data_IF_197541934869
#
_entry.id   IF_197541934869
#
_cell.length_a   1.000
_cell.length_b   1.000
_cell.length_c   1.000
_cell.angle_alpha   90.00
_cell.angle_beta   90.00
_cell.angle_gamma   90.00
#
_symmetry.space_group_name_H-M   'P 1'
#
loop_
_entity.id
_entity.type
_entity.pdbx_description
1 polymer ?
#
# COMPACT_ATOMS: atom_id res chain seq x y z
N UNK A 1 -17.63 24.67 -72.19
CA UNK A 1 -19.01 24.55 -72.50
C UNK A 1 -19.65 24.71 -71.01
N UNK A 2 -20.29 25.54 -71.56
CA UNK A 2 -21.60 26.10 -70.30
C UNK A 2 -22.05 25.10 -70.02
N UNK A 3 -22.75 25.05 -68.74
CA UNK A 3 -24.30 24.28 -68.64
C UNK A 3 -25.11 25.48 -67.04
N UNK A 4 -25.64 26.54 -67.22
CA UNK A 4 -26.57 26.92 -66.17
C UNK A 4 -27.45 26.26 -66.03
N UNK A 5 -27.95 26.15 -65.06
CA UNK A 5 -29.67 25.79 -64.29
C UNK A 5 -29.58 25.81 -62.94
N UNK A 6 -31.03 26.35 -63.10
CA UNK A 6 -31.87 27.60 -62.63
C UNK A 6 -32.50 26.85 -60.87
N UNK A 7 -32.97 27.75 -59.92
CA UNK A 7 -33.28 27.37 -58.88
C UNK A 7 -34.56 26.55 -58.64
N UNK A 8 -35.02 25.93 -58.16
CA UNK A 8 -36.54 26.17 -57.85
C UNK A 8 -36.81 25.88 -56.11
N UNK A 9 -37.73 26.95 -55.81
CA UNK A 9 -38.15 27.78 -54.68
C UNK A 9 -38.68 26.07 -53.75
N UNK A 10 -38.68 25.87 -52.75
CA UNK A 10 -40.05 24.69 -52.16
C UNK A 10 -39.84 25.59 -50.98
N UNK A 11 -41.21 26.04 -50.35
CA UNK A 11 -41.54 26.59 -49.19
C UNK A 11 -41.90 25.25 -48.52
N UNK A 12 -41.81 25.15 -47.27
CA UNK A 12 -41.82 23.70 -46.34
C UNK A 12 -41.98 24.61 -44.94
N UNK A 13 -43.00 24.76 -44.51
CA UNK A 13 -43.96 25.01 -43.67
C UNK A 13 -43.14 24.51 -42.67
N UNK A 14 -42.82 25.80 -41.44
CA UNK A 14 -42.45 26.49 -40.16
C UNK A 14 -43.50 25.33 -39.33
N UNK A 15 -43.12 24.24 -38.74
CA UNK A 15 -44.11 23.69 -37.66
C UNK A 15 -43.19 24.31 -36.24
N UNK A 16 -43.86 25.01 -35.61
CA UNK A 16 -43.13 25.54 -34.46
C UNK A 16 -43.92 24.01 -32.94
N UNK A 17 -42.20 23.42 -32.62
CA UNK A 17 -42.21 22.38 -31.48
C UNK A 17 -42.10 23.15 -30.51
N UNK A 18 -43.28 23.37 -29.64
CA UNK A 18 -42.85 23.71 -28.61
C UNK A 18 -42.30 22.73 -27.23
N UNK A 19 -41.44 23.21 -26.77
CA UNK A 19 -40.15 22.10 -26.66
C UNK A 19 -40.76 22.87 -24.82
N UNK A 20 -41.72 21.73 -24.24
CA UNK A 20 -41.86 22.52 -22.66
C UNK A 20 -40.63 21.67 -22.07
N UNK A 21 -39.70 22.55 -21.49
CA UNK A 21 -38.70 22.14 -20.74
C UNK A 21 -39.57 21.97 -18.91
N UNK A 22 -39.33 20.44 -18.71
CA UNK A 22 -39.45 20.08 -17.33
C UNK A 22 -38.24 20.25 -16.26
N UNK A 23 -38.17 21.36 -15.51
CA UNK A 23 -36.97 21.54 -14.77
C UNK A 23 -36.91 20.60 -13.60
N UNK A 24 -36.85 19.31 -13.65
CA UNK A 24 -36.46 18.62 -12.69
C UNK A 24 -35.69 19.54 -11.36
N UNK A 25 -35.69 20.04 -10.63
CA UNK A 25 -35.14 20.47 -9.24
C UNK A 25 -34.73 18.84 -8.94
N UNK A 26 -33.18 18.71 -8.95
CA UNK A 26 -32.73 18.28 -7.97
C UNK A 26 -32.32 18.84 -7.24
N UNK A 27 -33.02 18.40 -5.64
CA UNK A 27 -32.77 18.98 -4.25
C UNK A 27 -31.44 17.73 -3.80
N UNK A 28 -30.07 18.64 -4.52
CA UNK A 28 -28.81 18.24 -3.84
C UNK A 28 -29.19 18.08 -2.08
N UNK A 29 -29.03 16.90 -1.97
CA UNK A 29 -28.98 16.28 -0.63
C UNK A 29 -27.61 16.41 -0.14
N UNK A 30 -27.44 17.91 0.55
CA UNK A 30 -25.80 17.89 0.63
C UNK A 30 -25.52 16.88 2.38
N UNK A 31 -24.81 16.12 1.94
CA UNK A 31 -24.66 14.59 2.09
C UNK A 31 -23.02 15.62 3.84
N UNK A 32 -23.71 15.94 4.61
CA UNK A 32 -22.73 16.39 5.82
C UNK A 32 -21.85 15.52 5.90
N UNK A 33 -20.75 15.64 5.28
CA UNK A 33 -19.77 14.59 5.80
C UNK A 33 -19.23 15.07 7.45
N UNK A 34 -18.87 13.94 8.93
CA UNK A 34 -19.03 14.38 9.21
C UNK A 34 -17.25 15.02 9.75
N UNK A 35 -17.41 16.11 10.63
CA UNK A 35 -16.39 16.80 10.78
C UNK A 35 -15.20 16.28 11.65
N UNK A 36 -14.64 15.51 10.74
CA UNK A 36 -13.03 15.22 11.45
C UNK A 36 -12.35 16.34 12.38
N UNK A 37 -12.72 16.05 13.66
CA UNK A 37 -11.84 16.95 14.44
C UNK A 37 -10.82 16.45 15.02
N UNK A 38 -9.57 16.86 14.71
CA UNK A 38 -8.16 16.50 14.33
C UNK A 38 -7.40 16.99 15.65
N UNK A 39 -7.65 16.15 16.73
CA UNK A 39 -6.79 16.63 17.98
C UNK A 39 -5.58 16.54 17.48
N UNK A 40 -4.57 17.57 18.55
CA UNK A 40 -3.01 17.99 17.85
C UNK A 40 -2.53 16.47 18.71
N UNK A 41 -1.00 16.02 17.50
CA UNK A 41 -0.85 14.77 17.81
C UNK A 41 0.42 14.89 19.03
N UNK A 42 -0.18 14.26 19.88
CA UNK A 42 0.90 14.34 20.93
C UNK A 42 2.39 13.37 20.72
N UNK A 43 3.21 13.59 21.17
CA UNK A 43 4.69 12.66 21.28
C UNK A 43 3.98 11.05 21.16
N UNK A 44 4.11 10.08 20.44
CA UNK A 44 4.05 8.76 20.74
C UNK A 44 5.26 8.11 21.59
N UNK A 45 4.16 7.42 22.65
CA UNK A 45 4.88 6.98 24.07
C UNK A 45 5.08 5.24 23.48
N UNK A 46 5.59 4.12 24.48
CA UNK A 46 5.30 2.54 24.42
C UNK A 46 3.69 2.45 24.46
N UNK A 47 3.00 3.06 25.21
CA UNK A 47 1.40 2.91 25.10
C UNK A 47 0.98 3.42 24.09
N UNK A 48 1.32 4.00 22.80
CA UNK A 48 0.88 4.50 21.89
C UNK A 48 0.27 3.42 20.94
N UNK A 49 -1.00 3.16 20.35
CA UNK A 49 -1.35 1.59 19.79
C UNK A 49 -0.26 1.85 18.08
N UNK A 50 0.14 1.23 18.26
CA UNK A 50 0.60 0.48 16.32
C UNK A 50 -0.34 0.35 15.42
N UNK A 51 -1.75 -0.20 15.53
CA UNK A 51 -2.47 -0.13 14.83
C UNK A 51 -3.48 -0.36 14.70
N UNK A 52 -4.74 0.27 13.64
CA UNK A 52 -5.69 -0.27 13.96
C UNK A 52 -6.82 -0.94 13.03
N UNK A 53 -7.87 -1.40 13.21
CA UNK A 53 -8.39 -2.51 12.37
C UNK A 53 -8.86 -1.39 11.40
N UNK A 54 -9.03 -2.45 10.19
CA UNK A 54 -10.03 -1.49 9.02
C UNK A 54 -10.73 -2.62 8.22
N UNK A 55 -11.49 -2.64 7.33
CA UNK A 55 -12.46 -3.46 6.67
C UNK A 55 -11.49 -4.90 6.08
N UNK A 56 -10.42 -4.76 6.20
CA UNK A 56 -9.70 -5.82 5.22
C UNK A 56 -8.42 -6.39 6.17
N UNK A 57 -8.44 -5.79 7.16
CA UNK A 57 -7.10 -6.27 8.11
C UNK A 57 -6.63 -4.86 9.05
N UNK A 58 -5.38 -4.70 9.04
CA UNK A 58 -5.07 -3.50 9.70
C UNK A 58 -4.28 -2.10 9.13
N UNK A 59 -4.39 -0.90 9.79
CA UNK A 59 -3.57 0.15 9.31
C UNK A 59 -2.37 -0.22 10.31
N UNK A 60 -1.42 -0.29 10.24
CA UNK A 60 0.24 0.24 11.28
C UNK A 60 0.78 1.32 11.18
N UNK A 61 1.01 2.35 12.28
CA UNK A 61 2.02 3.31 12.04
C UNK A 61 2.89 3.60 12.88
N UNK A 62 4.03 2.70 12.28
CA UNK A 62 5.33 2.77 13.31
C UNK A 62 5.98 4.17 13.46
N UNK A 63 6.74 4.32 14.66
CA UNK A 63 7.29 5.32 15.25
C UNK A 63 8.95 4.98 15.40
N UNK A 64 9.72 6.15 15.65
CA UNK A 64 10.71 6.57 16.15
C UNK A 64 11.18 5.45 16.94
N UNK A 65 11.89 4.56 16.31
CA UNK A 65 12.93 3.61 17.46
C UNK A 65 11.82 2.41 17.00
N UNK A 66 10.44 1.79 16.46
CA UNK A 66 9.94 1.13 15.77
C UNK A 66 10.43 0.06 15.16
N UNK A 67 10.90 -1.32 15.34
CA UNK A 67 11.41 -2.01 13.82
C UNK A 67 9.88 -2.99 13.46
N UNK A 68 9.97 -2.53 11.87
CA UNK A 68 9.21 -2.86 11.25
C UNK A 68 9.08 -4.62 11.51
N UNK A 69 9.77 -5.26 11.92
CA UNK A 69 9.70 -7.11 11.49
C UNK A 69 9.27 -7.24 12.84
N UNK A 70 9.51 -6.67 14.13
CA UNK A 70 8.92 -6.95 15.22
C UNK A 70 7.77 -6.67 15.31
N UNK A 71 7.23 -5.63 15.19
CA UNK A 71 5.98 -5.00 15.32
C UNK A 71 4.72 -5.53 14.50
N UNK A 72 5.37 -6.01 12.80
CA UNK A 72 4.41 -6.94 12.13
C UNK A 72 4.03 -8.56 13.01
N UNK A 73 5.27 -8.77 13.71
CA UNK A 73 5.57 -9.90 14.35
C UNK A 73 4.62 -10.14 15.62
N UNK A 74 4.53 -9.07 16.38
CA UNK A 74 3.67 -9.08 17.63
C UNK A 74 2.12 -8.52 17.39
N UNK A 75 1.70 -7.99 16.01
CA UNK A 75 0.74 -8.13 15.40
C UNK A 75 0.26 -9.07 14.70
N UNK A 76 0.80 -9.76 14.15
CA UNK A 76 0.43 -11.29 13.86
C UNK A 76 -0.17 -12.33 14.49
N UNK A 77 0.43 -12.48 15.98
CA UNK A 77 0.47 -13.37 17.04
C UNK A 77 -0.69 -12.60 17.59
N UNK A 78 -0.98 -11.20 18.05
CA UNK A 78 -1.91 -10.81 18.68
C UNK A 78 -3.04 -11.12 18.38
N UNK A 79 -3.55 -10.57 17.13
CA UNK A 79 -4.70 -11.00 16.13
C UNK A 79 -4.66 -11.95 15.28
N UNK A 80 -3.95 -13.00 15.69
CA UNK A 80 -3.87 -14.36 15.19
C UNK A 80 -4.04 -14.55 13.29
N UNK A 81 -3.07 -13.61 13.02
CA UNK A 81 -3.47 -13.64 11.23
C UNK A 81 -2.99 -14.36 10.67
N UNK A 82 -3.62 -15.30 9.71
CA UNK A 82 -3.87 -16.45 9.50
C UNK A 82 -2.58 -16.59 8.09
N UNK A 83 -3.00 -15.35 7.45
CA UNK A 83 -1.35 -14.86 6.97
C UNK A 83 -1.98 -13.55 6.16
N UNK A 84 -0.90 -12.95 5.17
CA UNK A 84 -1.53 -11.44 4.58
C UNK A 84 -0.58 -10.72 3.70
N UNK A 85 -1.08 -10.39 3.13
CA UNK A 85 -0.19 -9.24 1.96
C UNK A 85 -0.18 -7.90 2.77
N UNK A 86 1.38 -6.91 2.76
CA UNK A 86 1.48 -6.00 3.07
C UNK A 86 2.46 -5.41 2.07
N UNK A 87 1.52 -3.36 2.33
CA UNK A 87 1.81 -2.70 1.26
C UNK A 87 2.48 -1.43 2.48
N UNK A 88 3.42 -0.58 1.94
CA UNK A 88 3.73 0.57 2.82
C UNK A 88 4.69 1.36 1.98
N UNK A 89 5.00 2.46 3.18
CA UNK A 89 6.14 3.49 3.15
C UNK A 89 6.37 4.06 4.23
N UNK A 90 7.66 5.47 4.23
CA UNK A 90 8.23 5.52 5.41
C UNK A 90 9.66 6.10 5.35
N UNK A 91 10.22 6.35 6.56
CA UNK A 91 11.51 6.56 6.82
C UNK A 91 12.30 6.08 7.92
N UNK A 92 13.28 5.84 7.44
CA UNK A 92 14.36 5.28 8.40
C UNK A 92 15.47 4.42 8.36
N UNK A 93 16.07 3.40 8.52
CA UNK A 93 17.36 2.87 8.12
C UNK A 93 16.92 1.14 7.81
N UNK A 94 17.46 1.19 6.90
CA UNK A 94 16.68 -0.01 5.73
C UNK A 94 18.36 -1.07 5.99
N UNK A 95 18.01 -2.20 5.81
CA UNK A 95 18.84 -3.42 5.57
C UNK A 95 18.41 -4.37 4.68
N UNK A 96 18.94 -4.00 3.05
CA UNK A 96 18.88 -4.79 1.98
C UNK A 96 20.01 -5.94 1.85
N UNK A 97 19.22 -6.94 1.27
CA UNK A 97 19.89 -8.20 1.03
C UNK A 97 19.37 -8.68 -0.16
N UNK A 98 20.87 -9.25 -1.48
CA UNK A 98 20.38 -9.89 -2.63
C UNK A 98 20.81 -11.24 -2.23
N UNK A 99 20.34 -12.19 -2.41
CA UNK A 99 20.31 -13.02 -2.45
C UNK A 99 21.62 -14.11 -3.47
N UNK A 100 22.60 -14.82 -2.58
CA UNK A 100 23.84 -15.62 -3.34
C UNK A 100 23.72 -16.63 -3.32
N UNK A 101 23.37 -16.94 -4.40
CA UNK A 101 22.75 -18.40 -4.43
C UNK A 101 23.79 -19.52 -4.88
N UNK A 102 25.27 -19.53 -4.85
CA UNK A 102 26.63 -19.76 -4.39
C UNK A 102 26.87 -20.03 -3.07
N UNK A 103 26.52 -18.81 -2.46
CA UNK A 103 27.06 -19.05 -0.78
C UNK A 103 25.59 -19.42 0.04
N UNK A 104 24.34 -19.44 -0.54
CA UNK A 104 22.91 -19.65 0.19
C UNK A 104 22.59 -18.73 1.22
N UNK A 105 23.31 -17.33 1.39
CA UNK A 105 23.11 -16.47 1.59
C UNK A 105 23.15 -15.46 1.14
N UNK A 106 22.46 -14.30 2.10
CA UNK A 106 22.40 -12.74 1.49
C UNK A 106 23.95 -12.06 1.41
N UNK A 107 24.29 -11.30 0.55
CA UNK A 107 25.12 -10.17 0.57
C UNK A 107 24.26 -8.68 1.18
N UNK A 108 24.31 -8.44 2.14
CA UNK A 108 23.60 -7.70 2.73
C UNK A 108 24.19 -6.47 2.60
N UNK A 109 23.75 -4.45 2.78
CA UNK A 109 23.85 -3.65 2.88
C UNK A 109 22.64 -2.68 3.63
N UNK A 110 22.94 -2.02 4.29
CA UNK A 110 22.80 -0.97 5.64
C UNK A 110 22.98 0.32 4.62
N UNK A 111 21.63 1.11 4.34
CA UNK A 111 21.85 2.07 3.77
C UNK A 111 20.75 2.96 5.20
N UNK A 112 20.94 4.12 5.93
CA UNK A 112 21.06 4.73 6.94
C UNK A 112 20.11 5.98 6.56
N UNK A 113 18.79 6.85 7.65
CA UNK A 113 18.22 7.62 6.98
C UNK A 113 17.85 7.81 5.74
N UNK A 114 17.03 6.96 4.94
CA UNK A 114 16.55 6.70 3.72
C UNK A 114 14.93 6.82 3.43
N UNK A 115 14.37 7.31 2.79
CA UNK A 115 12.96 7.09 2.25
C UNK A 115 12.62 5.78 1.82
N UNK A 116 12.08 5.17 2.20
CA UNK A 116 11.03 4.03 1.70
C UNK A 116 10.11 4.14 1.05
N UNK A 117 10.01 4.64 -0.20
CA UNK A 117 9.84 4.87 -1.27
C UNK A 117 8.65 3.87 -1.24
N UNK A 118 9.12 2.52 -1.45
CA UNK A 118 7.60 1.50 -1.23
C UNK A 118 8.24 0.19 -0.74
N UNK A 119 7.20 -0.36 0.11
CA UNK A 119 7.61 -1.94 0.80
C UNK A 119 6.04 -2.62 0.30
N UNK A 120 6.73 -4.13 0.09
CA UNK A 120 5.65 -4.76 -0.45
C UNK A 120 5.83 -6.13 0.22
N UNK A 121 5.24 -7.10 0.96
CA UNK A 121 5.20 -8.36 1.18
C UNK A 121 4.14 -9.05 1.79
N UNK A 122 4.54 -9.96 2.13
CA UNK A 122 3.65 -11.22 3.08
C UNK A 122 3.65 -11.09 4.48
N UNK A 123 2.53 -11.73 5.03
CA UNK A 123 2.87 -12.36 6.92
C UNK A 123 2.50 -13.72 5.90
N UNK A 124 3.14 -14.84 6.77
CA UNK A 124 2.99 -16.36 6.90
C UNK A 124 3.80 -17.18 8.22
N UNK A 125 3.74 -18.38 7.91
CA UNK A 125 3.95 -18.72 9.28
C UNK A 125 5.16 -19.69 8.94
N UNK A 126 5.88 -19.61 9.93
CA UNK A 126 7.25 -21.34 9.73
C UNK A 126 7.36 -21.61 11.21
N UNK A 127 7.49 -23.11 11.33
CA UNK A 127 7.38 -23.62 12.48
C UNK A 127 6.81 -22.99 13.76
N UNK A 128 5.15 -22.74 13.51
CA UNK A 128 4.42 -22.00 14.70
C UNK A 128 4.86 -20.60 15.14
N UNK A 129 6.12 -20.04 14.11
CA UNK A 129 5.81 -18.55 14.35
C UNK A 129 5.63 -17.47 12.91
N UNK A 130 5.53 -16.31 13.15
CA UNK A 130 4.89 -15.34 11.84
C UNK A 130 6.65 -15.31 11.15
N UNK A 131 6.22 -15.53 10.10
CA UNK A 131 7.42 -15.47 9.39
C UNK A 131 7.01 -14.49 8.00
N UNK A 132 7.72 -13.32 8.42
CA UNK A 132 7.37 -11.89 7.30
C UNK A 132 9.07 -11.48 6.36
N UNK A 133 8.14 -11.70 5.05
CA UNK A 133 8.84 -11.59 4.12
C UNK A 133 8.71 -10.15 3.02
N UNK A 134 9.45 -9.39 2.77
CA UNK A 134 9.43 -8.16 2.47
C UNK A 134 10.63 -7.60 1.59
N UNK A 135 10.30 -6.90 0.71
CA UNK A 135 11.00 -6.32 -0.93
C UNK A 135 10.51 -4.83 -0.53
N UNK A 136 11.46 -3.47 -1.15
CA UNK A 136 10.96 -2.19 -1.06
C UNK A 136 12.13 -1.63 -2.29
N UNK A 137 11.98 -0.40 -2.28
CA UNK A 137 13.03 0.61 -2.88
C UNK A 137 12.96 1.83 -1.87
N UNK A 138 14.15 1.94 -1.89
CA UNK A 138 14.23 3.46 -0.77
C UNK A 138 15.13 4.09 -1.61
N UNK A 139 14.97 5.68 -1.24
CA UNK A 139 15.46 6.62 -1.95
C UNK A 139 16.72 7.63 -0.95
N UNK A 140 17.68 8.10 -0.85
CA UNK A 140 18.34 8.93 -0.13
C UNK A 140 18.69 10.63 -0.47
N UNK A 141 19.20 11.15 0.17
CA UNK A 141 18.79 12.51 0.20
C UNK A 141 18.87 13.23 -1.18
N UNK A 142 20.15 12.03 -2.23
CA UNK A 142 20.16 12.47 -3.74
C UNK A 142 19.17 12.14 -4.52
N UNK A 143 18.18 11.44 -4.18
CA UNK A 143 17.26 10.96 -5.23
C UNK A 143 18.02 9.81 -5.51
N UNK A 144 19.20 9.04 -4.95
CA UNK A 144 19.14 7.91 -5.58
C UNK A 144 18.54 6.64 -4.72
N UNK A 145 18.30 5.78 -6.19
CA UNK A 145 17.43 4.66 -5.20
C UNK A 145 17.98 3.42 -4.58
N UNK A 146 18.04 2.69 -3.82
CA UNK A 146 18.31 1.10 -3.68
C UNK A 146 16.95 0.20 -3.25
N UNK A 147 16.99 -0.55 -3.85
CA UNK A 147 16.18 -1.64 -3.60
C UNK A 147 16.86 -3.11 -3.15
N UNK A 148 15.79 -4.00 -2.59
CA UNK A 148 15.91 -5.26 -2.42
C UNK A 148 15.01 -6.39 -1.66
N UNK A 149 15.76 -7.27 -1.02
CA UNK A 149 14.84 -8.01 -0.39
C UNK A 149 15.13 -7.26 1.25
N UNK A 150 14.07 -7.20 2.09
CA UNK A 150 14.91 -6.40 3.34
C UNK A 150 14.91 -7.18 4.24
N UNK A 151 15.80 -7.09 4.70
CA UNK A 151 16.35 -8.10 5.81
C UNK A 151 15.81 -6.92 7.48
N UNK A 152 16.12 -6.15 7.78
CA UNK A 152 15.66 -5.68 8.41
C UNK A 152 15.14 -3.85 7.81
N UNK A 153 14.48 -2.97 8.85
CA UNK A 153 13.43 -1.75 8.86
C UNK A 153 13.75 -1.29 10.31
N UNK A 154 13.96 -0.32 11.03
CA UNK A 154 14.17 0.51 11.83
C UNK A 154 13.59 2.09 11.43
N UNK A 155 12.74 2.75 11.76
CA UNK A 155 11.92 4.35 11.97
C UNK A 155 12.96 4.97 12.67
N UNK A 156 13.70 5.73 12.01
CA UNK A 156 14.40 6.52 12.60
C UNK A 156 13.73 8.16 12.87
N UNK A 157 13.04 8.32 11.51
CA UNK A 157 12.71 9.74 11.49
C UNK A 157 11.20 10.06 10.91
N UNK A 158 10.06 10.41 11.33
CA UNK A 158 8.85 10.53 10.80
C UNK A 158 8.14 9.58 10.95
N UNK A 159 7.63 8.41 10.17
CA UNK A 159 6.81 7.23 10.27
C UNK A 159 6.97 6.23 9.16
N UNK A 160 6.78 4.95 9.74
CA UNK A 160 6.40 3.88 8.54
C UNK A 160 4.64 3.48 8.56
N UNK A 161 4.40 3.59 7.43
CA UNK A 161 2.85 3.28 7.26
C UNK A 161 2.59 2.06 6.58
N UNK A 162 1.99 0.60 7.30
CA UNK A 162 2.02 -0.25 6.22
C UNK A 162 0.69 -0.64 6.71
N UNK A 163 -0.22 -0.80 5.31
CA UNK A 163 -1.31 -1.41 5.08
C UNK A 163 -1.03 -2.82 5.08
N UNK A 164 -2.03 -3.76 5.68
CA UNK A 164 -2.32 -5.01 6.14
C UNK A 164 -3.13 -5.60 5.41
N UNK A 165 -3.18 -6.19 4.55
CA UNK A 165 -4.51 -7.36 3.66
C UNK A 165 -4.55 -8.54 4.58
N UNK A 166 -5.59 -8.69 5.12
CA UNK A 166 -5.60 -10.42 6.15
C UNK A 166 -5.91 -11.10 4.82
N UNK A 167 -5.42 -12.43 4.83
CA UNK A 167 -6.61 -13.49 4.13
C UNK A 167 -6.81 -14.29 4.89
N UNK A 168 -8.02 -15.58 4.60
CA UNK A 168 -8.50 -16.12 5.61
C UNK A 168 -7.51 -17.58 5.88
N UNK A 169 -6.65 -17.83 4.91
CA UNK A 169 -6.45 -19.17 4.89
C UNK A 169 -4.52 -18.87 5.53
N UNK A 170 -4.57 -20.06 6.17
CA UNK A 170 -2.99 -19.76 6.60
C UNK A 170 -2.29 -20.68 5.86
N UNK A 171 -1.23 -19.95 5.86
CA UNK A 171 0.15 -19.94 4.83
C UNK A 171 1.73 -20.21 5.18
N UNK A 172 1.99 -21.09 5.05
CA UNK A 172 3.18 -21.50 5.53
C UNK A 172 4.57 -21.32 4.68
N UNK A 173 5.90 -21.75 5.44
CA UNK A 173 6.95 -21.07 4.76
C UNK A 173 7.80 -22.46 4.62
N UNK A 174 8.29 -22.92 3.52
CA UNK A 174 9.50 -23.85 3.97
C UNK A 174 10.63 -23.64 2.83
N UNK A 175 11.74 -24.49 3.09
CA UNK A 175 12.87 -24.21 2.61
C UNK A 175 12.90 -25.39 1.25
N UNK A 176 12.60 -24.65 -0.14
CA UNK A 176 12.48 -25.45 -1.48
C UNK A 176 14.12 -26.01 -1.21
N UNK A 177 14.15 -27.25 -1.18
CA UNK A 177 15.61 -28.00 -1.40
C UNK A 177 16.45 -27.89 -2.65
N UNK A 178 15.35 -27.45 -4.14
CA UNK A 178 16.05 -26.88 -5.11
C UNK A 178 17.06 -26.10 -4.98
N UNK A 179 16.38 -24.87 -4.49
CA UNK A 179 16.89 -23.40 -4.71
C UNK A 179 17.27 -22.99 -2.72
N UNK A 180 17.47 -24.11 -1.99
CA UNK A 180 17.81 -23.56 -0.80
C UNK A 180 16.99 -22.26 -0.22
N UNK A 181 16.15 -21.90 -0.27
CA UNK A 181 15.61 -20.68 -0.20
C UNK A 181 13.99 -21.05 0.81
N UNK A 182 13.74 -19.63 1.27
CA UNK A 182 12.51 -20.25 2.00
C UNK A 182 11.45 -19.42 1.15
N UNK A 183 10.83 -20.27 0.94
CA UNK A 183 9.66 -20.36 0.02
C UNK A 183 8.21 -20.35 0.55
N UNK A 184 7.20 -19.71 -0.49
CA UNK A 184 5.60 -19.65 0.52
C UNK A 184 5.12 -20.49 -0.28
N UNK A 185 4.73 -21.94 0.82
CA UNK A 185 3.44 -22.61 0.55
C UNK A 185 2.44 -22.24 0.22
N UNK A 186 1.45 -23.25 -0.90
CA UNK A 186 0.38 -22.58 -1.36
C UNK A 186 -0.19 -23.81 -1.29
#
# INVERSE_FOLDING_TARGET
MHVQLHPKHCLSKLMLAVTTVVMLNSAAIAETQPTVTITPMQCATEATPRYTKTATGYLMVLRMGDNAFKELTKLAIAEKIPSASISGIGFGNVKFGFWNKDKKEFDARTFNSVEMASLTGSVAWKNDQPSIHMHGVAGDATFQAYGGHILDFEVTTGSMEITVIVHPRRLERGIDPCIGANVLGI
#
